data_IF_740219048622
#
_entry.id   IF_740219048622
#
_cell.length_a   1.000
_cell.length_b   1.000
_cell.length_c   1.000
_cell.angle_alpha   90.00
_cell.angle_beta   90.00
_cell.angle_gamma   90.00
#
_symmetry.space_group_name_H-M   'P 1'
#
loop_
_entity.id
_entity.type
_entity.pdbx_description
1 polymer ?
#
# COMPACT_ATOMS: atom_id res chain seq x y z
N UNK A 1 7.01 7.28 25.64
CA UNK A 1 8.24 8.39 25.64
C UNK A 1 8.39 8.23 23.98
N UNK A 2 8.70 9.35 23.82
CA UNK A 2 8.90 9.36 22.09
C UNK A 2 9.76 8.63 21.56
N UNK A 3 9.40 7.96 20.26
CA UNK A 3 10.71 7.02 19.52
C UNK A 3 11.18 7.14 18.39
N UNK A 4 12.10 7.28 17.88
CA UNK A 4 12.59 7.31 16.71
C UNK A 4 13.24 5.81 16.02
N UNK A 5 12.50 5.77 15.32
CA UNK A 5 13.15 4.81 14.14
C UNK A 5 13.72 5.10 13.03
N UNK A 6 14.98 4.81 12.94
CA UNK A 6 16.06 5.43 12.24
C UNK A 6 15.62 4.50 10.70
N UNK A 7 15.91 4.99 9.68
CA UNK A 7 15.30 4.15 8.54
C UNK A 7 16.52 2.95 8.35
N UNK A 8 17.44 2.76 9.01
CA UNK A 8 18.09 1.40 9.08
C UNK A 8 17.73 0.16 10.06
N UNK A 9 16.71 0.67 10.78
CA UNK A 9 16.12 0.36 11.98
C UNK A 9 14.74 -0.32 11.22
N UNK A 10 14.05 0.10 10.20
CA UNK A 10 12.78 -0.21 9.50
C UNK A 10 12.84 -1.83 9.23
N UNK A 11 12.07 -2.72 9.43
CA UNK A 11 11.21 -3.70 9.20
C UNK A 11 10.78 -4.41 7.74
N UNK A 12 12.21 -4.86 7.10
CA UNK A 12 11.61 -5.06 5.50
C UNK A 12 11.02 -6.68 5.89
N UNK A 13 11.39 -7.05 7.21
CA UNK A 13 10.13 -8.65 7.40
C UNK A 13 8.64 -8.73 7.08
N UNK A 14 8.35 -7.48 6.99
CA UNK A 14 7.22 -6.95 6.82
C UNK A 14 6.62 -8.13 5.82
N UNK A 15 5.16 -7.91 5.43
CA UNK A 15 4.32 -8.78 4.31
C UNK A 15 4.56 -8.04 3.15
N UNK A 16 4.95 -8.88 1.96
CA UNK A 16 5.12 -8.36 0.87
C UNK A 16 4.21 -8.90 -0.89
N UNK A 17 4.38 -8.24 -1.65
CA UNK A 17 3.69 -8.18 -2.60
C UNK A 17 4.88 -8.34 -3.23
N UNK A 18 4.63 -9.01 -4.51
CA UNK A 18 5.72 -9.17 -5.61
C UNK A 18 5.78 -7.67 -6.57
N UNK A 19 6.67 -7.20 -6.96
CA UNK A 19 6.99 -5.82 -7.58
C UNK A 19 6.77 -5.00 -6.61
N UNK A 20 6.41 -5.40 -5.09
CA UNK A 20 5.98 -3.79 -4.31
C UNK A 20 6.72 -4.20 -2.99
N UNK A 21 7.76 -3.37 -2.39
CA UNK A 21 9.00 -3.85 -1.80
C UNK A 21 8.70 -2.82 -0.27
N UNK A 22 8.18 -3.44 0.96
CA UNK A 22 7.58 -2.71 2.08
C UNK A 22 8.90 -2.83 3.09
N UNK A 23 8.60 -1.63 3.85
CA UNK A 23 9.62 -1.79 5.32
C UNK A 23 8.96 -1.18 6.25
N UNK A 24 8.41 -1.26 7.17
CA UNK A 24 7.82 -1.15 8.71
C UNK A 24 8.42 0.02 9.21
N UNK A 25 8.55 1.04 9.38
CA UNK A 25 8.73 1.97 10.27
C UNK A 25 8.57 1.88 11.72
N UNK A 26 7.12 2.18 11.46
CA UNK A 26 6.54 1.95 12.49
C UNK A 26 5.51 0.91 13.25
N UNK A 27 5.87 -0.29 13.80
CA UNK A 27 5.36 -1.22 13.89
C UNK A 27 4.57 -1.82 15.19
N UNK A 28 4.04 -2.84 15.84
CA UNK A 28 4.53 -3.38 17.36
C UNK A 28 5.78 -4.06 17.23
N UNK A 29 6.81 -4.44 16.05
CA UNK A 29 7.95 -5.02 15.97
C UNK A 29 9.01 -3.79 16.30
N UNK A 30 8.58 -2.79 15.92
CA UNK A 30 9.81 -1.59 16.05
C UNK A 30 9.65 -0.61 16.85
N UNK A 31 8.08 -0.38 17.20
CA UNK A 31 8.33 0.95 18.12
C UNK A 31 7.08 0.28 19.10
N UNK A 32 6.26 -0.48 19.29
CA UNK A 32 5.65 -1.70 20.47
C UNK A 32 4.49 -1.02 20.14
N UNK A 33 4.02 -0.59 19.17
CA UNK A 33 2.90 0.43 18.86
C UNK A 33 1.55 -0.63 19.05
N UNK A 34 0.37 -0.28 19.27
CA UNK A 34 -0.70 -1.24 19.75
C UNK A 34 -1.04 -1.18 18.19
N UNK A 35 -2.11 -0.28 17.89
CA UNK A 35 -3.19 -0.15 16.44
C UNK A 35 -1.86 0.47 15.44
N UNK A 36 -1.28 1.27 15.56
CA UNK A 36 -0.43 2.41 14.65
C UNK A 36 0.51 1.69 13.85
N UNK A 37 0.08 1.14 12.02
CA UNK A 37 1.08 0.75 11.32
C UNK A 37 1.68 1.88 10.57
N UNK A 38 2.76 2.04 10.22
CA UNK A 38 3.47 2.98 9.24
C UNK A 38 4.46 2.34 8.80
N UNK A 39 4.68 2.62 6.98
CA UNK A 39 5.80 1.90 6.58
C UNK A 39 6.23 2.73 5.37
N UNK A 40 7.23 2.50 4.28
CA UNK A 40 7.22 2.48 3.49
C UNK A 40 7.00 1.62 1.90
N UNK A 41 6.41 1.71 0.68
CA UNK A 41 6.80 0.44 -0.20
C UNK A 41 7.35 1.38 -1.49
N UNK A 42 8.09 0.63 -2.04
CA UNK A 42 8.53 1.13 -3.22
C UNK A 42 8.14 -0.12 -4.60
N UNK A 43 7.23 0.76 -5.39
CA UNK A 43 6.90 0.05 -6.01
C UNK A 43 7.65 -0.23 -7.84
N UNK A 44 7.98 -1.54 -8.21
CA UNK A 44 8.93 -1.39 -9.42
C UNK A 44 8.29 -0.75 -10.45
N UNK A 45 9.06 -0.62 -11.61
CA UNK A 45 8.77 -0.05 -12.63
C UNK A 45 7.54 -1.17 -13.62
N UNK A 46 6.67 -0.58 -13.89
CA UNK A 46 4.95 -0.97 -14.79
C UNK A 46 4.73 -1.87 -13.47
N UNK A 47 4.98 -2.29 -11.81
CA UNK A 47 3.95 -2.86 -11.16
C UNK A 47 2.81 -3.23 -10.94
N UNK A 48 2.06 -3.98 -11.07
CA UNK A 48 0.52 -3.92 -10.40
C UNK A 48 0.48 -4.84 -9.80
N UNK A 49 -0.52 -4.71 -9.03
CA UNK A 49 -1.33 -5.06 -7.93
C UNK A 49 -2.83 -6.54 -8.11
N UNK A 50 -2.57 -7.44 -7.83
CA UNK A 50 -4.22 -7.89 -8.18
C UNK A 50 -4.96 -7.29 -7.81
N UNK A 51 -6.12 -7.77 -7.92
CA UNK A 51 -7.77 -7.10 -7.06
C UNK A 51 -7.63 -7.59 -5.58
N UNK A 52 -8.05 -7.31 -4.69
CA UNK A 52 -7.87 -7.23 -3.28
C UNK A 52 -8.50 -6.22 -2.50
N UNK A 53 -8.66 -6.92 -1.16
CA UNK A 53 -8.73 -5.89 0.08
C UNK A 53 -8.32 -6.19 1.26
N UNK A 54 -8.30 -5.04 2.23
CA UNK A 54 -7.52 -5.20 3.29
C UNK A 54 -8.30 -5.67 4.87
N UNK A 55 -9.50 -6.10 4.01
CA UNK A 55 -10.29 -6.91 5.46
C UNK A 55 -10.74 -5.43 5.98
N UNK A 56 -11.00 -5.27 7.22
CA UNK A 56 -11.71 -4.36 8.52
C UNK A 56 -10.67 -3.46 8.22
N UNK A 57 -9.45 -3.15 7.89
CA UNK A 57 -8.14 -2.44 8.18
C UNK A 57 -8.82 -1.03 7.21
N UNK A 58 -8.67 0.30 8.02
CA UNK A 58 -7.95 1.44 7.19
C UNK A 58 -6.98 1.56 6.56
N UNK A 59 -7.03 2.30 5.32
CA UNK A 59 -5.39 2.37 4.84
C UNK A 59 -5.36 3.72 4.75
N UNK A 60 -4.35 4.64 4.82
CA UNK A 60 -4.02 5.89 4.11
C UNK A 60 -2.64 5.58 2.93
N UNK A 61 -2.31 6.48 2.33
CA UNK A 61 -1.49 6.22 1.45
C UNK A 61 -0.63 8.25 0.66
N UNK A 62 0.64 8.32 1.23
CA UNK A 62 0.54 9.44 0.79
C UNK A 62 1.50 9.06 -0.67
N UNK A 63 1.81 9.44 -1.93
CA UNK A 63 2.67 9.23 -2.68
C UNK A 63 3.49 10.53 -2.86
N UNK A 64 4.93 9.80 -2.26
CA UNK A 64 6.40 10.60 -2.56
C UNK A 64 6.61 10.58 -3.52
N UNK A 65 6.84 10.06 -4.48
CA UNK A 65 7.52 9.58 -5.84
C UNK A 65 6.68 9.02 -6.55
N UNK A 66 6.91 9.12 -8.05
CA UNK A 66 6.20 8.14 -8.90
C UNK A 66 4.38 9.35 -9.03
N UNK A 67 3.99 7.89 -10.02
CA UNK A 67 2.33 8.24 -10.46
C UNK A 67 1.54 7.06 -10.41
N UNK A 68 0.95 6.40 -9.07
CA UNK A 68 0.03 5.54 -9.12
C UNK A 68 -1.27 5.34 -9.60
N UNK A 69 -1.75 4.26 -10.66
CA UNK A 69 -3.11 4.48 -10.39
C UNK A 69 -3.69 3.77 -9.68
N UNK A 70 -4.82 3.85 -9.16
CA UNK A 70 -5.90 2.97 -8.68
C UNK A 70 -7.07 2.82 -9.19
N UNK A 71 -7.50 1.85 -9.17
CA UNK A 71 -8.87 1.24 -9.31
C UNK A 71 -9.61 0.38 -8.30
N UNK A 72 -11.11 0.94 -8.56
CA UNK A 72 -11.94 0.56 -7.54
C UNK A 72 -13.27 0.53 -7.61
N UNK A 73 -14.10 -0.03 -7.05
CA UNK A 73 -15.50 -0.26 -7.20
C UNK A 73 -15.75 -1.79 -7.82
N UNK A 74 -16.85 -2.53 -7.64
CA UNK A 74 -17.60 -3.92 -8.30
C UNK A 74 -17.12 -4.46 -9.40
N UNK A 75 -16.35 -3.67 -10.21
CA UNK A 75 -15.88 -3.77 -11.41
C UNK A 75 -14.52 -3.14 -11.94
N UNK A 76 -14.37 -2.66 -10.69
CA UNK A 76 -12.91 -1.64 -10.65
C UNK A 76 -13.06 -0.80 -11.57
N UNK A 77 -14.40 -0.51 -12.06
CA UNK A 77 -14.19 1.01 -13.13
C UNK A 77 -14.19 1.95 -12.65
N UNK A 78 -13.94 2.56 -11.02
CA UNK A 78 -13.51 3.79 -10.97
C UNK A 78 -11.94 3.66 -11.18
N UNK A 79 -11.44 4.53 -11.70
CA UNK A 79 -10.30 4.95 -11.95
C UNK A 79 -9.67 6.33 -11.88
N UNK A 80 -8.37 6.65 -10.58
CA UNK A 80 -8.00 7.70 -10.21
C UNK A 80 -6.27 7.55 -10.11
N UNK A 81 -5.58 8.69 -10.53
CA UNK A 81 -4.41 9.03 -11.09
C UNK A 81 -3.96 9.51 -9.88
N UNK A 82 -3.11 9.26 -9.21
CA UNK A 82 -2.73 9.91 -7.71
C UNK A 82 -1.22 9.95 -8.31
N UNK A 83 -0.82 11.44 -7.60
CA UNK A 83 0.74 12.18 -7.86
C UNK A 83 1.55 12.60 -6.80
N UNK A 84 2.51 12.59 -6.55
CA UNK A 84 3.15 13.46 -5.43
C UNK A 84 2.51 14.29 -4.73
N UNK A 85 2.20 14.54 -3.35
CA UNK A 85 1.27 15.12 -2.50
C UNK A 85 -0.17 14.61 -2.19
N UNK A 86 -0.27 13.61 -3.25
CA UNK A 86 -1.86 13.23 -2.52
C UNK A 86 -2.28 12.26 -1.81
N UNK A 87 -3.24 12.36 -1.14
CA UNK A 87 -2.94 11.91 -0.24
C UNK A 87 -4.27 10.73 -0.35
N UNK A 88 -4.17 9.19 -0.21
CA UNK A 88 -4.99 8.01 -0.89
C UNK A 88 -5.76 7.64 0.32
N UNK A 89 -6.99 7.33 0.36
CA UNK A 89 -7.64 6.48 1.56
C UNK A 89 -8.27 5.50 1.07
N UNK A 90 -8.55 4.09 1.62
CA UNK A 90 -8.67 2.72 0.76
C UNK A 90 -9.38 2.55 2.32
N UNK A 91 -10.81 2.65 2.38
CA UNK A 91 -11.92 2.02 3.02
C UNK A 91 -11.45 0.40 3.19
N UNK A 92 -12.28 0.19 4.27
CA UNK A 92 -12.47 -1.22 4.73
C UNK A 92 -12.98 -2.00 3.66
N UNK A 93 -12.78 -3.34 3.01
CA UNK A 93 -13.52 -4.13 2.38
C UNK A 93 -13.63 -3.68 1.08
N UNK A 94 -12.85 -2.67 0.70
CA UNK A 94 -12.70 -1.91 -0.71
C UNK A 94 -12.02 -2.65 -1.81
N UNK A 95 -12.44 -3.30 -2.41
CA UNK A 95 -12.13 -3.94 -3.68
C UNK A 95 -10.96 -3.20 -4.29
N UNK A 96 -9.28 -3.24 -4.48
CA UNK A 96 -9.29 -2.27 -5.41
C UNK A 96 -7.80 -2.63 -6.11
N UNK A 97 -7.20 -1.83 -7.34
CA UNK A 97 -5.60 -2.46 -7.30
C UNK A 97 -5.00 -1.24 -7.53
N UNK A 98 -3.91 -1.25 -7.75
CA UNK A 98 -2.66 -0.45 -7.65
C UNK A 98 -1.88 -0.58 -8.99
N UNK A 99 -1.31 0.58 -9.44
CA UNK A 99 -0.42 0.28 -10.33
C UNK A 99 0.45 1.26 -10.55
N UNK A 100 2.18 0.97 -10.67
CA UNK A 100 3.33 1.97 -11.28
C UNK A 100 2.85 2.17 -12.42
N UNK A 101 2.31 3.41 -13.15
CA UNK A 101 2.09 3.94 -14.38
C UNK A 101 3.82 3.35 -14.83
N UNK A 102 4.75 4.07 -14.39
CA UNK A 102 5.87 4.63 -15.18
C UNK A 102 6.55 3.23 -14.97
N UNK A 103 7.06 2.78 -16.54
CA UNK A 103 7.39 1.47 -17.06
C UNK A 103 9.11 1.74 -16.96
N UNK A 104 9.67 2.70 -16.59
CA UNK A 104 11.11 2.87 -16.52
C UNK A 104 11.66 3.33 -15.19
N UNK A 105 10.22 3.86 -14.22
CA UNK A 105 10.98 4.19 -12.86
C UNK A 105 10.17 3.71 -11.43
N UNK A 106 10.65 3.65 -10.77
CA UNK A 106 10.16 3.00 -9.22
C UNK A 106 9.43 4.24 -8.80
N UNK A 107 8.02 4.02 -8.25
CA UNK A 107 7.48 4.84 -7.28
C UNK A 107 7.63 4.31 -5.89
N UNK A 108 7.31 5.35 -4.89
CA UNK A 108 7.55 5.44 -3.76
C UNK A 108 6.47 6.02 -2.58
N UNK A 109 5.64 5.03 -1.93
CA UNK A 109 4.77 5.89 -0.99
C UNK A 109 4.64 5.40 0.31
N UNK A 110 3.84 6.14 1.33
CA UNK A 110 4.24 6.02 3.02
C UNK A 110 2.64 5.34 2.84
N UNK A 111 2.79 4.62 3.97
CA UNK A 111 1.09 3.74 4.35
C UNK A 111 0.57 3.95 5.78
N UNK A 112 -0.34 3.80 6.02
CA UNK A 112 0.09 4.34 7.35
C UNK A 112 -1.62 3.09 7.48
N UNK A 113 -1.74 2.35 8.30
CA UNK A 113 -2.55 1.08 8.69
C UNK A 113 -3.12 1.36 10.36
N UNK A 114 -4.51 1.21 10.50
CA UNK A 114 -4.92 1.29 12.09
C UNK A 114 -4.54 -0.30 12.80
N UNK A 115 -4.22 -1.28 12.25
CA UNK A 115 -4.54 -2.16 12.73
C UNK A 115 -2.29 -2.62 12.39
N UNK A 116 -1.80 -3.94 13.19
CA UNK A 116 -0.58 -4.39 13.13
C UNK A 116 -0.91 -5.56 11.92
N UNK A 117 -2.47 -5.84 12.17
CA UNK A 117 -2.47 -7.12 11.04
C UNK A 117 -2.21 -6.94 9.76
N UNK A 118 -1.57 -7.42 8.97
CA UNK A 118 -1.13 -7.00 7.50
C UNK A 118 -2.37 -8.12 6.66
N UNK A 119 -3.49 -7.46 6.50
CA UNK A 119 -4.72 -8.17 5.87
C UNK A 119 -5.10 -8.06 4.30
N UNK A 120 -4.12 -9.24 3.23
CA UNK A 120 -4.63 -9.06 2.26
C UNK A 120 -5.47 -10.40 1.36
N UNK A 121 -6.43 -9.82 1.31
CA UNK A 121 -7.91 -11.03 0.53
C UNK A 121 -7.52 -10.45 -1.00
N UNK A 122 -6.67 -11.81 -1.95
CA UNK A 122 -7.14 -11.72 -3.02
C UNK A 122 -8.25 -12.11 -3.33
N UNK A 123 -8.80 -11.41 -4.61
CA UNK A 123 -10.25 -11.66 -5.18
C UNK A 123 -10.48 -11.98 -6.98
N UNK A 124 -11.11 -12.55 -7.26
CA UNK A 124 -10.89 -12.67 -8.65
C UNK A 124 -11.04 -10.85 -9.31
N UNK A 125 -10.10 -10.89 -10.22
CA UNK A 125 -10.56 -9.68 -11.26
C UNK A 125 -11.48 -9.86 -11.61
N UNK A 126 -12.76 -8.79 -11.19
CA UNK A 126 -14.38 -8.38 -11.95
C UNK A 126 -14.03 -8.16 -12.82
N UNK A 127 -12.79 -7.59 -13.78
CA UNK A 127 -12.68 -7.28 -15.16
C UNK A 127 -13.39 -8.60 -16.08
N UNK A 128 -12.66 -9.73 -15.15
CA UNK A 128 -12.42 -10.75 -15.84
C UNK A 128 -11.44 -11.20 -16.82
N UNK A 129 -10.94 -11.89 -16.89
CA UNK A 129 -9.18 -12.59 -17.13
C UNK A 129 -9.59 -12.49 -19.05
N UNK A 130 -9.06 -12.06 -19.57
CA UNK A 130 -9.02 -11.92 -20.72
C UNK A 130 -7.97 -13.82 -21.17
#
# INVERSE_FOLDING_TARGET
MVKVIRHADSDSGTAQTPGMRREAGISAGTANSEGLWMGTAVNAPGAASGAHHHGSNESGIYILRGRIRFRWGDRLEHVVDAEPGDFVFVPPFEVHMEENLDTTGEAELLLARNSQEQIVVNVPDPRGSA
#
